data_IF_247855495107
#
_entry.id   IF_247855495107
#
_cell.length_a   1.000
_cell.length_b   1.000
_cell.length_c   1.000
_cell.angle_alpha   90.00
_cell.angle_beta   90.00
_cell.angle_gamma   90.00
#
_symmetry.space_group_name_H-M   'P 1'
#
loop_
_entity.id
_entity.type
_entity.pdbx_description
1 polymer ?
#
# COMPACT_ATOMS: atom_id res chain seq x y z
N UNK A 1 2.30 2.16 15.01
CA UNK A 1 2.19 2.45 13.50
C UNK A 1 1.43 3.68 13.57
N UNK A 2 2.06 4.90 12.57
CA UNK A 2 1.17 5.91 12.90
C UNK A 2 -0.10 5.87 11.89
N UNK A 3 -1.06 6.92 12.15
CA UNK A 3 -2.61 7.13 11.96
C UNK A 3 -2.55 7.54 10.73
N UNK A 4 -1.38 7.98 9.70
CA UNK A 4 -1.64 7.99 8.47
C UNK A 4 -1.37 6.92 7.59
N UNK A 5 -0.81 6.09 8.29
CA UNK A 5 -0.05 4.60 7.73
C UNK A 5 -1.84 4.01 7.49
N UNK A 6 -2.15 4.16 8.79
CA UNK A 6 -3.73 2.88 9.16
C UNK A 6 -4.58 3.22 8.42
N UNK A 7 -5.04 4.72 8.27
CA UNK A 7 -5.81 5.26 6.95
C UNK A 7 -5.41 5.11 5.71
N UNK A 8 -4.07 4.90 5.53
CA UNK A 8 -3.58 4.60 3.96
C UNK A 8 -4.33 3.17 3.86
N UNK A 9 -3.90 2.51 4.78
CA UNK A 9 -4.34 0.77 4.84
C UNK A 9 -5.49 0.17 4.48
N UNK A 10 -6.79 1.09 5.24
CA UNK A 10 -7.86 1.20 5.39
C UNK A 10 -8.39 2.03 4.09
N UNK A 11 -8.12 2.96 3.65
CA UNK A 11 -8.23 2.92 2.20
C UNK A 11 -8.30 2.48 0.95
N UNK A 12 -6.58 2.17 1.01
CA UNK A 12 -6.43 1.22 -0.12
C UNK A 12 -7.15 -0.53 -0.21
N UNK A 13 -7.36 -0.85 0.97
CA UNK A 13 -8.51 -1.67 1.30
C UNK A 13 -9.46 -2.17 0.61
N UNK A 14 -10.46 -0.62 1.20
CA UNK A 14 -11.83 -0.13 0.78
C UNK A 14 -11.83 0.01 -0.47
N UNK A 15 -10.90 0.20 -1.43
CA UNK A 15 -10.82 0.93 -2.58
C UNK A 15 -10.16 -0.55 -3.81
N UNK A 16 -9.75 -1.23 -3.38
CA UNK A 16 -9.34 -2.68 -3.48
C UNK A 16 -10.62 -3.30 -3.48
N UNK A 17 -11.70 -3.80 -2.28
CA UNK A 17 -12.97 -4.38 -2.38
C UNK A 17 -13.63 -4.00 -3.69
N UNK A 18 -13.77 -2.39 -3.80
CA UNK A 18 -15.23 -1.92 -4.57
C UNK A 18 -14.63 -2.47 -5.87
N UNK A 19 -12.96 -2.12 -6.28
CA UNK A 19 -12.83 -2.41 -8.00
C UNK A 19 -12.85 -4.30 -7.83
N UNK A 20 -12.88 -4.95 -7.08
CA UNK A 20 -12.92 -6.72 -6.79
C UNK A 20 -14.42 -6.62 -6.99
N UNK A 21 -15.18 -5.84 -6.65
CA UNK A 21 -16.53 -5.87 -7.05
C UNK A 21 -17.92 -6.17 -8.33
N UNK A 22 -16.79 -4.89 -8.94
CA UNK A 22 -17.67 -4.53 -9.93
C UNK A 22 -16.09 -4.35 -11.03
N UNK A 23 -15.31 -5.34 -11.18
CA UNK A 23 -13.91 -4.63 -12.10
C UNK A 23 -14.09 -4.18 -13.69
N UNK A 24 -15.56 -4.57 -13.92
CA UNK A 24 -15.57 -4.02 -15.30
C UNK A 24 -15.74 -2.33 -14.72
N UNK A 25 -15.93 -1.68 -13.61
CA UNK A 25 -16.26 -0.44 -13.67
C UNK A 25 -14.94 0.57 -12.99
N UNK A 26 -13.50 -0.18 -13.05
CA UNK A 26 -12.90 0.68 -12.68
C UNK A 26 -12.39 1.34 -13.26
N UNK A 27 -12.12 2.44 -13.05
CA UNK A 27 -11.35 3.72 -13.42
C UNK A 27 -9.24 4.09 -13.64
N UNK A 28 -8.70 4.33 -14.70
CA UNK A 28 -7.51 4.76 -14.22
C UNK A 28 -7.67 5.55 -12.86
N UNK A 29 -8.43 6.33 -12.56
CA UNK A 29 -8.27 7.15 -11.07
C UNK A 29 -8.31 6.29 -9.93
N UNK A 30 -9.09 5.34 -10.34
CA UNK A 30 -9.46 4.26 -8.95
C UNK A 30 -8.27 3.58 -9.01
N UNK A 31 -7.23 3.47 -9.87
CA UNK A 31 -5.71 2.56 -9.70
C UNK A 31 -5.07 3.84 -9.56
N UNK A 32 -5.04 4.91 -10.11
CA UNK A 32 -3.67 5.55 -9.06
C UNK A 32 -4.01 5.97 -7.84
N UNK A 33 -5.44 6.33 -7.06
CA UNK A 33 -5.85 6.23 -5.97
C UNK A 33 -5.26 5.32 -4.92
N UNK A 34 -5.45 3.94 -5.32
CA UNK A 34 -4.89 3.16 -4.91
C UNK A 34 -3.82 2.80 -4.88
N UNK A 35 -2.68 3.28 -5.83
CA UNK A 35 -1.67 3.09 -6.13
C UNK A 35 -0.69 4.13 -4.83
N UNK A 36 -1.18 5.48 -4.89
CA UNK A 36 -0.93 6.69 -4.18
C UNK A 36 -1.08 5.90 -2.58
N UNK A 37 -1.70 5.21 -2.03
CA UNK A 37 -2.00 4.82 -0.70
C UNK A 37 -0.90 3.77 -0.43
N UNK A 38 -0.80 3.00 -1.16
CA UNK A 38 0.12 1.72 -1.41
C UNK A 38 1.66 2.51 -1.73
N UNK A 39 2.01 3.57 -2.01
CA UNK A 39 3.03 4.19 -2.00
C UNK A 39 3.01 4.88 -0.28
N UNK A 40 2.37 5.37 0.14
CA UNK A 40 2.37 5.69 1.39
C UNK A 40 3.06 4.74 2.36
N UNK A 41 2.12 3.07 1.92
CA UNK A 41 2.55 2.45 2.84
C UNK A 41 4.08 1.85 3.06
N UNK A 42 4.56 1.81 1.68
CA UNK A 42 5.69 1.15 0.97
C UNK A 42 6.53 2.03 1.97
N UNK A 43 6.39 3.57 1.87
CA UNK A 43 7.57 4.11 2.09
C UNK A 43 7.73 4.05 3.75
N UNK A 44 6.43 4.00 4.21
CA UNK A 44 6.64 3.86 5.82
C UNK A 44 6.99 2.20 6.04
N UNK A 45 7.30 1.13 5.37
CA UNK A 45 7.90 -0.24 5.47
C UNK A 45 9.29 0.02 5.52
N UNK A 46 9.86 0.44 4.09
CA UNK A 46 10.95 0.85 3.59
C UNK A 46 12.21 0.36 4.22
N UNK A 47 12.44 1.63 5.16
CA UNK A 47 13.42 1.30 6.36
C UNK A 47 13.10 0.09 6.91
N UNK A 48 12.17 -0.83 7.37
CA UNK A 48 12.05 -1.88 8.07
C UNK A 48 12.78 -3.00 7.27
N UNK A 49 12.42 -3.08 5.80
CA UNK A 49 12.44 -3.93 5.15
C UNK A 49 14.06 -4.09 5.08
N UNK A 50 14.32 -3.13 4.40
CA UNK A 50 16.19 -2.21 4.19
C UNK A 50 16.68 -2.99 5.34
N UNK A 51 16.54 -3.25 6.49
CA UNK A 51 17.52 -3.37 7.65
C UNK A 51 17.00 -4.75 8.05
N UNK A 52 16.17 -5.60 7.55
CA UNK A 52 16.07 -7.34 6.69
C UNK A 52 17.02 -7.55 6.19
N UNK A 53 17.02 -6.66 5.11
CA UNK A 53 18.09 -7.14 3.72
C UNK A 53 19.12 -7.38 3.95
N UNK A 54 19.85 -6.21 4.78
CA UNK A 54 21.25 -5.93 5.66
C UNK A 54 21.54 -7.10 6.22
N UNK A 55 20.46 -7.48 7.15
CA UNK A 55 20.78 -8.61 8.10
C UNK A 55 21.32 -10.34 6.96
N UNK A 56 20.11 -10.10 6.09
CA UNK A 56 20.33 -11.44 5.58
C UNK A 56 21.72 -10.82 4.57
N UNK A 57 21.77 -9.95 3.93
CA UNK A 57 23.28 -9.84 3.33
C UNK A 57 24.63 -9.97 4.23
N UNK A 58 24.67 -9.95 5.32
CA UNK A 58 25.58 -10.15 6.60
C UNK A 58 25.88 -11.56 7.10
N UNK A 59 24.55 -12.31 6.57
CA UNK A 59 24.98 -13.35 6.97
C UNK A 59 26.08 -14.60 5.81
#
# INVERSE_FOLDING_TARGET
MSKEVLEAVREASISIACCLDEPSKITKKDLEHIQDQITKIENYLTPFCLEELEEIKNE
#
